data_IF_070719865037
#
_entry.id   IF_070719865037
#
_cell.length_a   1.000
_cell.length_b   1.000
_cell.length_c   1.000
_cell.angle_alpha   90.00
_cell.angle_beta   90.00
_cell.angle_gamma   90.00
#
_symmetry.space_group_name_H-M   'P 1'
#
loop_
_entity.id
_entity.type
_entity.pdbx_description
1 polymer ?
#
# COMPACT_ATOMS: atom_id res chain seq x y z
N UNK A 1 -49.00 -22.49 -14.34
CA UNK A 1 -48.10 -23.86 -13.79
C UNK A 1 -47.01 -23.84 -14.82
N UNK A 2 -46.69 -23.29 -16.36
CA UNK A 2 -46.23 -23.72 -17.50
C UNK A 2 -44.72 -22.70 -17.12
N UNK A 3 -44.58 -21.48 -16.80
CA UNK A 3 -44.03 -20.77 -17.22
C UNK A 3 -43.01 -20.81 -16.13
N UNK A 4 -43.22 -21.32 -14.66
CA UNK A 4 -42.51 -21.12 -13.43
C UNK A 4 -41.34 -21.94 -13.86
N UNK A 5 -41.91 -23.36 -14.92
CA UNK A 5 -40.84 -24.53 -15.39
C UNK A 5 -39.40 -24.22 -16.00
N UNK A 6 -40.22 -23.32 -17.21
CA UNK A 6 -39.10 -22.50 -18.00
C UNK A 6 -38.11 -21.80 -17.24
N UNK A 7 -38.75 -20.72 -16.39
CA UNK A 7 -37.46 -19.86 -15.43
C UNK A 7 -36.20 -20.74 -14.83
N UNK A 8 -36.47 -22.01 -14.25
CA UNK A 8 -35.49 -22.84 -13.57
C UNK A 8 -34.77 -23.34 -14.32
N UNK A 9 -35.02 -23.68 -15.74
CA UNK A 9 -34.05 -24.31 -16.73
C UNK A 9 -32.98 -23.40 -16.91
N UNK A 10 -33.35 -22.23 -17.05
CA UNK A 10 -32.16 -21.28 -17.43
C UNK A 10 -31.05 -21.09 -16.59
N UNK A 11 -31.01 -21.61 -15.35
CA UNK A 11 -30.43 -21.04 -14.17
C UNK A 11 -29.13 -22.32 -13.75
N UNK A 12 -29.47 -23.07 -14.38
CA UNK A 12 -27.80 -24.17 -14.20
C UNK A 12 -27.05 -23.59 -15.19
N UNK A 13 -25.97 -23.38 -14.71
CA UNK A 13 -24.95 -23.60 -15.71
C UNK A 13 -24.20 -24.56 -15.81
N UNK A 14 -24.80 -24.85 -17.24
CA UNK A 14 -24.18 -26.27 -18.12
C UNK A 14 -22.86 -26.45 -18.01
N UNK A 15 -22.51 -27.25 -16.75
CA UNK A 15 -20.70 -27.31 -16.37
C UNK A 15 -20.88 -28.24 -18.31
N UNK A 16 -19.83 -27.32 -18.60
CA UNK A 16 -19.01 -27.58 -19.77
C UNK A 16 -18.24 -28.90 -19.77
N UNK A 17 -18.08 -30.17 -20.11
CA UNK A 17 -16.92 -30.89 -19.73
C UNK A 17 -15.59 -30.01 -20.62
N UNK A 18 -14.73 -30.08 -19.36
CA UNK A 18 -13.50 -29.77 -19.83
C UNK A 18 -13.05 -31.01 -20.54
N UNK A 19 -12.00 -30.70 -21.74
CA UNK A 19 -11.33 -31.30 -21.82
C UNK A 19 -10.14 -31.47 -21.58
N UNK A 20 -9.28 -33.00 -21.90
CA UNK A 20 -8.14 -33.15 -21.10
C UNK A 20 -7.42 -32.01 -21.20
N UNK A 21 -6.91 -31.53 -22.34
CA UNK A 21 -6.52 -30.64 -22.44
C UNK A 21 -6.55 -29.33 -21.18
N UNK A 22 -7.65 -28.60 -21.22
CA UNK A 22 -8.49 -27.67 -20.45
C UNK A 22 -7.97 -28.43 -18.95
N UNK A 23 -7.83 -29.31 -18.55
CA UNK A 23 -7.63 -29.96 -17.49
C UNK A 23 -6.38 -30.23 -16.91
N UNK A 24 -5.20 -30.33 -17.80
CA UNK A 24 -3.82 -30.34 -17.76
C UNK A 24 -3.63 -28.53 -17.92
N UNK A 25 -3.88 -27.48 -18.48
CA UNK A 25 -3.51 -26.28 -18.57
C UNK A 25 -4.03 -25.75 -16.80
N UNK A 26 -5.19 -26.13 -16.04
CA UNK A 26 -5.70 -25.66 -15.25
C UNK A 26 -4.85 -26.48 -14.31
N UNK A 27 -4.11 -27.57 -14.13
CA UNK A 27 -3.36 -28.24 -13.50
C UNK A 27 -2.26 -27.41 -13.35
N UNK A 28 -1.43 -27.25 -14.43
CA UNK A 28 -0.15 -26.51 -14.80
C UNK A 28 -0.57 -24.83 -13.88
N UNK A 29 -1.02 -24.10 -13.81
CA UNK A 29 -1.87 -22.89 -13.85
C UNK A 29 -1.86 -22.81 -11.78
N UNK A 30 -2.20 -24.22 -11.60
CA UNK A 30 -2.86 -24.21 -9.97
C UNK A 30 -1.00 -24.49 -9.46
N UNK A 31 -0.42 -25.41 -9.82
CA UNK A 31 1.17 -25.38 -10.08
C UNK A 31 1.75 -24.38 -9.97
N UNK A 32 1.71 -23.70 -10.96
CA UNK A 32 3.05 -22.34 -11.00
C UNK A 32 2.01 -21.63 -9.46
N UNK A 33 0.86 -20.77 -9.75
CA UNK A 33 0.39 -20.34 -8.11
C UNK A 33 0.89 -20.92 -7.05
N UNK A 34 0.70 -21.93 -6.34
CA UNK A 34 0.80 -22.55 -5.52
C UNK A 34 2.41 -22.44 -5.15
N UNK A 35 3.55 -22.59 -6.12
CA UNK A 35 4.71 -22.33 -6.07
C UNK A 35 5.44 -21.05 -6.02
N UNK A 36 4.84 -19.78 -6.53
CA UNK A 36 4.47 -18.67 -6.74
C UNK A 36 4.40 -18.17 -5.36
N UNK A 37 3.12 -18.74 -4.42
CA UNK A 37 2.66 -18.70 -2.92
C UNK A 37 3.42 -18.58 -2.46
N UNK A 38 4.13 -20.12 -2.02
CA UNK A 38 5.31 -20.98 -1.48
C UNK A 38 6.25 -19.85 -1.35
N UNK A 39 6.81 -19.23 -2.21
CA UNK A 39 8.19 -18.84 -2.24
C UNK A 39 7.68 -17.03 -1.40
N UNK A 40 6.55 -16.77 -1.53
CA UNK A 40 6.41 -15.46 -0.79
C UNK A 40 5.79 -15.94 1.17
N UNK A 41 5.18 -17.33 1.19
CA UNK A 41 4.60 -17.84 2.30
C UNK A 41 5.73 -18.08 3.24
N UNK A 42 6.46 -19.08 2.67
CA UNK A 42 7.82 -19.63 3.44
C UNK A 42 8.30 -18.62 4.37
N UNK A 43 8.96 -17.72 3.34
CA UNK A 43 9.80 -16.79 4.41
C UNK A 43 9.05 -16.05 5.53
N UNK A 44 7.74 -15.97 5.45
CA UNK A 44 7.21 -15.07 6.27
C UNK A 44 6.70 -16.01 7.29
N UNK A 45 6.29 -17.30 7.46
CA UNK A 45 6.57 -18.65 8.28
C UNK A 45 7.59 -18.34 9.28
N UNK A 46 8.81 -18.11 8.44
CA UNK A 46 9.98 -18.05 9.24
C UNK A 46 10.43 -17.03 9.85
N UNK A 47 9.90 -15.68 9.30
CA UNK A 47 9.70 -14.75 10.36
C UNK A 47 9.30 -14.81 11.46
N UNK A 48 7.76 -15.49 11.35
CA UNK A 48 6.99 -15.62 12.30
C UNK A 48 7.27 -16.59 13.57
N UNK A 49 8.07 -17.64 12.76
CA UNK A 49 8.46 -19.20 13.80
C UNK A 49 9.97 -18.30 14.42
N UNK A 50 10.63 -17.92 13.43
CA UNK A 50 11.72 -17.10 14.77
C UNK A 50 11.42 -16.69 15.72
N UNK A 51 10.23 -15.06 15.73
CA UNK A 51 10.07 -14.37 16.77
C UNK A 51 9.39 -14.91 17.64
N UNK A 52 9.04 -16.55 18.05
CA UNK A 52 8.33 -17.01 19.13
C UNK A 52 9.08 -18.28 19.38
N UNK A 53 10.86 -18.21 18.71
CA UNK A 53 11.40 -19.28 19.17
C UNK A 53 12.39 -18.51 19.91
N UNK A 54 13.15 -19.30 20.75
CA UNK A 54 14.38 -18.82 21.62
C UNK A 54 15.89 -18.23 20.42
N UNK A 55 15.87 -17.30 21.32
CA UNK A 55 17.15 -16.85 20.07
C UNK A 55 18.72 -16.97 19.99
N UNK A 56 18.87 -18.33 21.06
CA UNK A 56 19.92 -19.34 20.95
C UNK A 56 19.95 -20.27 19.94
N UNK A 57 18.47 -20.80 19.61
CA UNK A 57 18.00 -21.44 18.71
C UNK A 57 17.76 -20.85 17.27
N UNK A 58 17.55 -19.65 17.27
CA UNK A 58 17.61 -19.37 16.47
C UNK A 58 18.56 -19.23 15.35
N UNK A 59 19.81 -18.38 15.86
CA UNK A 59 21.45 -18.43 15.97
C UNK A 59 21.88 -19.26 15.24
N UNK A 60 21.94 -20.48 15.78
CA UNK A 60 22.26 -22.05 15.68
C UNK A 60 21.70 -22.27 14.17
N UNK A 61 20.66 -21.89 13.89
CA UNK A 61 19.80 -22.19 12.18
C UNK A 61 19.07 -23.38 12.51
N UNK A 62 18.54 -23.80 13.94
CA UNK A 62 17.64 -24.79 14.51
C UNK A 62 16.09 -24.83 13.97
N UNK A 63 16.10 -22.90 13.73
CA UNK A 63 14.38 -22.76 13.43
C UNK A 63 14.15 -22.35 12.27
N UNK A 64 13.28 -23.43 11.20
CA UNK A 64 12.67 -23.53 10.24
C UNK A 64 11.23 -23.24 10.27
N UNK A 65 10.25 -23.51 10.19
CA UNK A 65 9.29 -22.85 10.02
C UNK A 65 7.48 -23.63 11.44
N UNK A 66 8.65 -23.78 12.22
CA UNK A 66 7.59 -23.99 13.68
C UNK A 66 8.97 -23.61 14.72
N UNK A 67 8.46 -23.02 15.61
CA UNK A 67 9.20 -22.42 16.57
C UNK A 67 9.78 -23.77 17.38
N UNK A 68 10.64 -23.27 17.86
CA UNK A 68 11.83 -23.95 18.34
C UNK A 68 12.30 -23.31 20.26
N UNK A 69 11.91 -23.58 21.01
CA UNK A 69 11.87 -23.12 22.67
C UNK A 69 11.04 -21.67 22.58
N UNK A 70 9.73 -21.92 22.36
CA UNK A 70 8.79 -20.73 22.07
C UNK A 70 8.64 -20.17 23.47
N UNK A 71 8.73 -18.72 23.16
CA UNK A 71 8.93 -17.34 24.15
C UNK A 71 9.06 -16.51 23.63
N UNK A 72 8.11 -15.46 24.35
CA UNK A 72 7.50 -14.08 24.29
C UNK A 72 8.31 -13.11 24.94
N UNK A 73 9.46 -13.79 25.01
CA UNK A 73 10.53 -12.33 25.60
C UNK A 73 11.10 -11.09 24.52
N UNK A 74 10.95 -11.78 23.41
CA UNK A 74 11.28 -11.12 22.49
C UNK A 74 10.48 -10.21 22.50
N UNK A 75 9.39 -10.31 22.61
CA UNK A 75 7.87 -8.98 22.45
C UNK A 75 7.90 -8.13 23.50
N UNK A 76 8.14 -8.82 24.76
CA UNK A 76 8.03 -7.85 25.90
C UNK A 76 9.41 -6.97 25.55
N UNK A 77 9.99 -7.52 25.29
CA UNK A 77 11.44 -6.25 25.17
C UNK A 77 10.92 -5.27 24.03
N UNK A 78 10.29 -5.52 22.63
CA UNK A 78 10.22 -4.62 21.65
C UNK A 78 8.83 -4.29 22.07
N UNK A 79 7.59 -4.53 23.38
CA UNK A 79 6.69 -3.52 23.50
C UNK A 79 7.10 -2.93 24.77
N UNK A 80 8.33 -2.63 25.75
CA UNK A 80 8.63 -1.78 26.73
C UNK A 80 9.51 -0.84 25.65
N UNK A 81 10.22 -0.97 24.79
CA UNK A 81 10.81 0.10 24.17
C UNK A 81 9.83 1.40 23.57
N UNK A 82 10.30 2.52 24.24
CA UNK A 82 9.32 3.81 24.19
C UNK A 82 8.99 4.26 22.74
N UNK A 83 10.72 4.02 22.17
CA UNK A 83 10.51 4.53 20.36
C UNK A 83 9.55 3.91 19.42
N UNK A 84 9.24 2.53 19.70
CA UNK A 84 8.41 2.14 19.06
C UNK A 84 7.01 2.39 18.99
N UNK A 85 6.51 2.62 20.24
CA UNK A 85 5.31 3.25 20.43
C UNK A 85 5.10 4.60 19.68
N UNK A 86 6.37 5.66 19.86
CA UNK A 86 6.47 6.71 19.79
C UNK A 86 6.42 6.84 17.56
N UNK A 87 7.25 5.70 17.79
CA UNK A 87 7.53 5.47 15.63
C UNK A 87 6.01 4.69 15.26
N UNK A 88 5.05 4.30 15.57
CA UNK A 88 3.71 4.02 15.49
C UNK A 88 2.69 5.48 15.25
N UNK A 89 2.50 5.98 16.90
CA UNK A 89 2.02 6.87 16.71
C UNK A 89 2.68 8.15 15.21
N UNK A 90 3.64 8.37 15.00
CA UNK A 90 4.46 9.23 13.98
C UNK A 90 3.78 8.30 12.22
N UNK A 91 3.81 7.10 12.28
CA UNK A 91 3.58 6.35 11.40
C UNK A 91 1.79 6.71 11.20
N UNK A 92 1.04 6.18 12.28
CA UNK A 92 0.13 6.37 11.55
C UNK A 92 -0.89 7.91 11.43
N UNK A 93 -0.15 8.67 12.18
CA UNK A 93 -0.38 10.02 12.01
C UNK A 93 -0.09 11.25 10.40
N UNK A 94 1.11 10.47 10.33
CA UNK A 94 1.70 10.48 8.74
C UNK A 94 1.03 9.65 7.85
N UNK A 95 0.75 8.38 8.02
CA UNK A 95 -0.18 7.58 7.15
C UNK A 95 -1.34 8.13 7.06
N UNK A 96 -2.20 8.81 7.76
CA UNK A 96 -3.87 9.32 7.90
C UNK A 96 -3.84 11.00 7.26
N UNK A 97 -2.65 11.90 7.43
CA UNK A 97 -2.29 12.91 6.79
C UNK A 97 -1.88 13.01 5.64
N UNK A 98 -0.98 11.75 5.15
CA UNK A 98 -0.29 11.61 3.77
C UNK A 98 -1.52 11.22 2.86
N UNK A 99 -2.20 10.50 3.47
CA UNK A 99 -3.39 9.72 2.39
C UNK A 99 -4.16 10.36 2.28
N UNK A 100 -4.82 11.29 3.37
CA UNK A 100 -6.03 12.58 3.19
C UNK A 100 -5.63 13.24 2.26
N UNK A 101 -4.17 14.27 2.28
CA UNK A 101 -3.54 15.08 0.94
C UNK A 101 -3.64 14.43 -0.22
N UNK A 102 -3.05 13.09 -0.32
CA UNK A 102 -2.58 12.53 -1.40
C UNK A 102 -3.89 12.43 -2.35
N UNK A 103 -4.74 11.71 -1.56
CA UNK A 103 -6.07 11.49 -2.24
C UNK A 103 -6.95 12.57 -2.18
N UNK A 104 -7.07 13.81 -1.67
CA UNK A 104 -7.57 14.82 -2.40
C UNK A 104 -6.46 15.79 -3.09
N UNK A 105 -5.95 15.76 -3.38
CA UNK A 105 -4.85 16.52 -4.51
C UNK A 105 -5.04 16.20 -5.82
N UNK A 106 -4.94 14.37 -5.67
CA UNK A 106 -5.22 13.81 -6.96
C UNK A 106 -6.72 13.69 -7.21
N UNK A 107 -7.75 13.79 -6.73
CA UNK A 107 -8.90 13.94 -6.83
C UNK A 107 -9.20 15.19 -7.42
N UNK A 108 -8.71 16.38 -6.70
CA UNK A 108 -8.71 17.61 -7.79
C UNK A 108 -7.76 18.07 -8.78
N UNK A 109 -7.14 17.10 -9.36
CA UNK A 109 -6.20 17.26 -10.88
C UNK A 109 -6.96 16.07 -11.25
N UNK A 110 -7.19 15.27 -10.75
CA UNK A 110 -7.90 14.26 -11.99
C UNK A 110 -9.16 14.56 -12.58
N UNK A 111 -9.96 15.25 -11.64
CA UNK A 111 -11.71 15.59 -12.24
C UNK A 111 -11.46 16.41 -12.97
N UNK A 112 -10.46 17.73 -13.48
CA UNK A 112 -10.88 18.46 -14.34
C UNK A 112 -10.15 17.93 -15.57
N UNK A 113 -8.72 16.89 -15.34
CA UNK A 113 -8.35 16.28 -16.05
C UNK A 113 -9.22 14.92 -16.60
N UNK A 114 -10.53 14.91 -16.23
CA UNK A 114 -11.33 13.68 -16.79
C UNK A 114 -12.13 14.46 -17.91
N UNK A 115 -12.39 15.69 -18.02
CA UNK A 115 -13.25 16.29 -18.47
C UNK A 115 -12.64 16.53 -19.93
N UNK A 116 -13.95 16.52 -20.87
CA UNK A 116 -13.36 16.61 -22.69
C UNK A 116 -13.36 18.40 -22.75
N UNK A 117 -14.30 19.03 -22.22
CA UNK A 117 -14.40 20.45 -22.58
C UNK A 117 -13.04 21.29 -21.74
N UNK A 118 -12.34 20.49 -20.98
CA UNK A 118 -11.29 21.63 -20.53
C UNK A 118 -10.30 22.31 -21.48
N UNK A 119 -9.96 23.18 -21.46
CA UNK A 119 -9.25 23.78 -22.61
C UNK A 119 -7.76 23.24 -21.82
N UNK A 120 -6.95 22.79 -23.09
CA UNK A 120 -5.57 22.45 -23.11
C UNK A 120 -5.30 21.09 -22.11
N UNK A 121 -6.13 20.48 -21.73
CA UNK A 121 -6.02 18.96 -21.13
C UNK A 121 -5.05 18.19 -21.61
N UNK A 122 -4.70 17.91 -22.86
CA UNK A 122 -4.09 17.11 -23.17
C UNK A 122 -2.45 17.76 -23.10
N UNK A 123 -2.34 19.04 -23.22
CA UNK A 123 -0.82 19.59 -22.80
C UNK A 123 -0.94 19.36 -21.42
N UNK A 124 -1.32 19.80 -20.06
CA UNK A 124 -1.42 19.23 -18.49
C UNK A 124 -1.22 17.92 -18.69
N UNK A 125 -2.23 16.86 -19.41
CA UNK A 125 -1.90 15.31 -19.17
C UNK A 125 -0.56 15.12 -19.56
N UNK A 126 0.13 15.76 -21.00
CA UNK A 126 1.60 15.27 -21.03
C UNK A 126 2.44 16.04 -20.12
N UNK A 127 2.34 16.85 -20.21
CA UNK A 127 3.14 17.37 -18.36
C UNK A 127 2.90 16.47 -17.39
N UNK A 128 1.95 16.02 -16.76
CA UNK A 128 1.85 15.06 -15.71
C UNK A 128 2.83 13.97 -16.30
N UNK A 129 2.41 13.03 -17.40
CA UNK A 129 3.33 11.96 -18.05
C UNK A 129 4.84 12.20 -18.13
N UNK A 130 5.30 13.61 -18.37
CA UNK A 130 6.61 13.72 -18.25
C UNK A 130 7.03 13.63 -17.16
N UNK A 131 6.19 14.16 -16.02
CA UNK A 131 7.26 14.16 -14.66
C UNK A 131 7.20 12.45 -14.20
N UNK A 132 6.47 11.91 -15.01
CA UNK A 132 6.72 10.59 -14.31
C UNK A 132 7.88 9.49 -14.76
N UNK A 133 8.43 9.96 -15.97
CA UNK A 133 9.27 9.79 -16.35
C UNK A 133 11.22 10.67 -16.32
N UNK A 134 10.97 11.94 -16.05
CA UNK A 134 11.78 12.69 -15.62
C UNK A 134 11.92 12.94 -14.49
N UNK A 135 12.79 13.03 -13.27
CA UNK A 135 12.36 13.16 -11.91
C UNK A 135 13.95 14.33 -11.89
N UNK A 136 13.50 15.06 -11.30
CA UNK A 136 15.65 16.23 -10.79
C UNK A 136 15.90 15.55 -9.96
N UNK A 137 15.97 14.33 -9.64
CA UNK A 137 16.67 13.24 -8.70
C UNK A 137 16.82 14.07 -6.88
N UNK A 138 17.37 13.47 -6.27
CA UNK A 138 17.54 13.08 -4.58
C UNK A 138 18.04 15.05 -4.73
N UNK A 139 19.34 15.47 -5.05
CA UNK A 139 19.83 16.17 -4.47
C UNK A 139 18.62 17.54 -5.03
N UNK A 140 18.19 17.72 -5.76
CA UNK A 140 17.79 18.68 -6.06
C UNK A 140 16.65 19.09 -5.10
N UNK A 141 15.66 17.95 -5.14
CA UNK A 141 14.48 17.68 -4.30
C UNK A 141 14.77 17.98 -2.65
N UNK A 142 16.08 17.51 -2.24
CA UNK A 142 16.27 18.09 -1.29
C UNK A 142 16.67 19.37 -0.90
N UNK A 143 17.50 19.98 -1.58
CA UNK A 143 17.88 21.80 -1.86
C UNK A 143 16.39 22.11 -1.91
N UNK A 144 15.63 22.04 -2.16
CA UNK A 144 14.08 22.03 -2.35
C UNK A 144 13.61 21.95 -0.94
N UNK A 145 13.44 21.05 0.02
CA UNK A 145 12.46 20.64 0.82
C UNK A 145 13.84 22.03 1.63
N UNK A 146 14.65 21.58 1.83
CA UNK A 146 15.81 22.33 2.89
C UNK A 146 15.55 23.81 2.33
N UNK A 147 15.48 24.51 1.44
CA UNK A 147 15.04 25.98 1.06
C UNK A 147 13.54 26.58 1.69
N UNK A 148 12.80 25.66 1.28
CA UNK A 148 11.53 25.67 2.17
C UNK A 148 10.97 25.43 3.46
N UNK A 149 12.33 25.45 4.75
CA UNK A 149 12.35 25.50 5.54
C UNK A 149 11.48 24.08 6.18
N UNK A 150 11.26 22.95 5.40
CA UNK A 150 10.68 21.65 5.64
C UNK A 150 11.58 20.64 6.97
N UNK A 151 12.83 20.93 6.58
CA UNK A 151 13.94 19.97 7.07
C UNK A 151 13.21 19.46 8.43
N UNK A 152 13.16 18.41 9.11
CA UNK A 152 13.27 17.69 10.54
C UNK A 152 11.50 18.49 10.38
N UNK A 153 10.41 18.07 9.60
CA UNK A 153 8.90 18.38 9.71
C UNK A 153 8.20 17.63 8.89
N UNK A 154 7.59 17.05 9.60
CA UNK A 154 5.98 15.93 8.89
C UNK A 154 5.93 16.61 7.46
N UNK A 155 6.01 17.98 6.86
CA UNK A 155 6.18 18.41 5.43
C UNK A 155 6.45 17.44 4.71
N UNK A 156 8.34 17.82 5.12
CA UNK A 156 8.84 16.77 4.15
C UNK A 156 8.73 15.77 3.72
N UNK A 157 7.77 14.86 4.83
CA UNK A 157 7.40 13.25 4.44
C UNK A 157 6.47 13.41 3.47
N UNK A 158 5.29 14.09 3.81
CA UNK A 158 3.93 14.47 3.12
C UNK A 158 4.18 14.98 1.48
N UNK A 159 4.43 15.85 1.98
CA UNK A 159 4.30 17.11 0.62
C UNK A 159 4.84 16.53 -0.80
N UNK A 160 6.17 15.95 -1.00
CA UNK A 160 6.69 15.87 -1.89
C UNK A 160 6.26 14.96 -2.76
N UNK A 161 5.66 13.37 -1.84
CA UNK A 161 5.12 12.66 -2.77
C UNK A 161 3.48 12.71 -2.54
N UNK A 162 3.15 13.88 -2.36
CA UNK A 162 1.67 14.10 -2.31
C UNK A 162 0.55 13.79 -3.41
N UNK A 163 1.08 13.94 -4.48
CA UNK A 163 0.83 13.64 -6.04
C UNK A 163 1.05 11.91 -6.61
N UNK A 164 0.70 11.34 -6.66
CA UNK A 164 1.32 10.26 -7.76
C UNK A 164 0.77 10.54 -9.10
N UNK A 165 1.76 10.57 -10.14
CA UNK A 165 1.06 10.69 -11.61
C UNK A 165 0.46 9.72 -12.09
N UNK A 166 0.67 8.05 -11.70
CA UNK A 166 0.02 7.32 -12.08
C UNK A 166 -1.34 6.95 -11.09
N UNK A 167 -1.15 7.29 -10.09
CA UNK A 167 -2.67 7.13 -9.37
C UNK A 167 -3.35 8.19 -9.60
N UNK A 168 -2.84 9.31 -10.24
CA UNK A 168 -3.79 10.62 -10.97
C UNK A 168 -4.65 10.23 -12.30
N UNK A 169 -3.72 9.18 -12.95
CA UNK A 169 -4.32 8.94 -14.15
C UNK A 169 -4.88 7.47 -13.83
N UNK A 170 -5.02 6.82 -13.11
CA UNK A 170 -6.17 5.62 -12.61
C UNK A 170 -7.56 6.50 -11.98
N UNK A 171 -7.08 7.53 -11.24
CA UNK A 171 -8.48 8.30 -11.28
C UNK A 171 -9.40 8.58 -12.01
N UNK A 172 -8.17 9.90 -13.05
CA UNK A 172 -9.17 10.40 -13.84
C UNK A 172 -9.58 9.47 -14.94
N UNK A 173 -8.82 8.25 -15.47
CA UNK A 173 -9.78 7.00 -15.87
C UNK A 173 -11.36 7.07 -15.55
N UNK A 174 -11.06 6.52 -14.27
CA UNK A 174 -12.19 6.25 -13.71
C UNK A 174 -13.16 6.94 -13.74
N UNK A 175 -12.98 8.40 -13.44
CA UNK A 175 -14.28 9.42 -13.55
C UNK A 175 -14.70 9.46 -15.13
N UNK A 176 -13.74 9.23 -16.25
CA UNK A 176 -13.88 9.37 -17.49
C UNK A 176 -14.75 8.57 -17.59
N UNK A 177 -14.60 7.15 -17.35
CA UNK A 177 -15.51 6.04 -17.40
C UNK A 177 -16.84 5.34 -17.15
N UNK A 178 -16.75 6.20 -15.75
CA UNK A 178 -17.86 5.58 -14.80
C UNK A 178 -18.65 6.65 -14.69
N UNK A 179 -18.41 7.74 -14.78
CA UNK A 179 -19.56 9.13 -15.09
C UNK A 179 -20.13 9.17 -16.39
N UNK A 180 -21.13 8.94 -16.31
CA UNK A 180 -22.15 9.56 -17.42
C UNK A 180 -21.93 11.06 -17.54
N UNK A 181 -21.49 11.43 -18.66
CA UNK A 181 -21.35 12.75 -19.49
C UNK A 181 -23.05 13.38 -19.10
N UNK A 182 -24.36 12.94 -19.50
CA UNK A 182 -25.31 13.19 -19.39
C UNK A 182 -26.15 13.75 -17.85
N UNK A 183 -24.97 13.04 -16.70
CA UNK A 183 -25.74 13.52 -15.44
C UNK A 183 -24.60 15.11 -15.20
N UNK A 184 -23.29 14.91 -15.89
CA UNK A 184 -22.80 16.69 -15.80
C UNK A 184 -23.62 17.36 -16.50
N UNK A 185 -23.65 17.13 -17.66
CA UNK A 185 -25.05 18.00 -18.80
C UNK A 185 -26.28 18.52 -18.02
N UNK A 186 -26.85 17.29 -17.46
CA UNK A 186 -28.01 17.68 -16.60
C UNK A 186 -27.66 18.72 -14.95
N UNK A 187 -26.53 18.46 -15.01
CA UNK A 187 -26.03 19.15 -13.59
C UNK A 187 -26.05 20.43 -14.00
N UNK A 188 -25.20 20.99 -15.06
CA UNK A 188 -24.87 22.22 -15.20
C UNK A 188 -26.52 23.01 -15.90
N UNK A 189 -27.81 22.09 -16.53
CA UNK A 189 -28.49 22.91 -17.10
C UNK A 189 -29.37 22.95 -15.94
N UNK A 190 -29.12 22.37 -14.46
CA UNK A 190 -30.05 22.69 -13.20
C UNK A 190 -28.85 23.65 -12.28
N UNK A 191 -27.91 24.45 -13.28
CA UNK A 191 -27.32 25.64 -12.85
C UNK A 191 -25.97 25.24 -11.63
N UNK A 192 -25.82 24.36 -12.20
CA UNK A 192 -24.65 23.46 -11.24
C UNK A 192 -23.35 24.09 -11.14
N UNK A 193 -22.65 24.16 -10.65
CA UNK A 193 -20.95 25.03 -11.21
C UNK A 193 -20.47 23.83 -10.96
N UNK A 194 -18.81 23.42 -11.47
CA UNK A 194 -17.59 22.52 -11.32
C UNK A 194 -18.08 21.91 -10.36
N UNK A 195 -17.77 22.29 -9.30
CA UNK A 195 -17.56 22.08 -7.76
C UNK A 195 -18.61 21.34 -6.93
N UNK A 196 -19.47 22.14 -7.47
CA UNK A 196 -20.89 21.52 -6.71
C UNK A 196 -20.96 19.95 -7.36
N UNK A 197 -20.92 19.49 -8.71
CA UNK A 197 -20.75 19.00 -9.41
C UNK A 197 -19.85 17.53 -8.95
N UNK A 198 -19.09 18.39 -8.73
CA UNK A 198 -18.05 17.60 -8.16
C UNK A 198 -18.63 16.73 -7.19
N UNK A 199 -18.67 17.69 -5.70
CA UNK A 199 -18.92 17.19 -4.35
C UNK A 199 -20.34 16.51 -4.02
N UNK A 200 -21.59 17.00 -5.04
CA UNK A 200 -22.49 16.19 -4.87
C UNK A 200 -23.06 15.10 -5.76
N UNK A 201 -22.26 15.05 -7.60
CA UNK A 201 -22.33 13.86 -7.81
C UNK A 201 -21.11 13.08 -8.49
N UNK A 202 -19.78 13.51 -8.27
CA UNK A 202 -18.76 13.04 -9.05
C UNK A 202 -18.63 12.05 -7.20
N UNK A 203 -18.46 12.59 -6.59
CA UNK A 203 -17.74 12.07 -5.41
C UNK A 203 -18.21 11.03 -4.83
N UNK A 204 -19.90 11.09 -4.50
CA UNK A 204 -20.73 9.78 -4.35
C UNK A 204 -20.80 9.15 -5.18
N UNK A 205 -20.76 9.24 -6.60
CA UNK A 205 -20.42 7.80 -7.26
C UNK A 205 -19.59 7.28 -7.15
N UNK A 206 -18.12 7.98 -6.79
CA UNK A 206 -16.93 7.55 -7.53
C UNK A 206 -16.23 6.60 -5.61
N UNK A 207 -16.87 6.39 -4.73
CA UNK A 207 -16.61 5.69 -3.49
C UNK A 207 -15.65 4.63 -3.69
N UNK A 208 -15.77 3.84 -4.76
CA UNK A 208 -14.87 2.44 -5.13
C UNK A 208 -13.18 2.90 -5.07
N UNK A 209 -12.98 3.78 -6.43
CA UNK A 209 -11.67 4.55 -6.67
C UNK A 209 -11.23 5.27 -5.83
N UNK A 210 -11.91 6.28 -4.87
CA UNK A 210 -11.51 6.87 -4.07
C UNK A 210 -11.40 5.79 -2.19
N UNK A 211 -11.77 4.68 -1.97
CA UNK A 211 -11.42 3.37 -1.84
C UNK A 211 -9.89 2.95 -1.86
N UNK A 212 -9.54 2.57 -3.43
CA UNK A 212 -8.19 2.10 -3.74
C UNK A 212 -7.44 3.17 -3.81
N UNK A 213 -7.72 4.51 -4.07
CA UNK A 213 -6.42 5.87 -3.52
C UNK A 213 -6.05 5.15 -2.10
N UNK A 214 -7.25 6.19 -1.20
CA UNK A 214 -6.74 5.53 -0.08
C UNK A 214 -5.82 4.34 0.39
N UNK A 215 -6.04 3.05 -0.16
CA UNK A 215 -4.92 2.11 0.32
C UNK A 215 -3.93 2.21 -0.58
N UNK A 216 -3.74 2.83 -1.85
CA UNK A 216 -2.12 2.62 -2.43
C UNK A 216 -1.29 3.60 -1.92
N UNK A 217 -2.13 5.23 -1.57
CA UNK A 217 -1.53 6.43 -0.63
C UNK A 217 -0.69 5.62 0.54
N UNK A 218 -1.91 5.22 1.53
CA UNK A 218 -1.70 5.06 2.56
C UNK A 218 -0.74 3.17 3.11
N UNK A 219 -0.65 2.36 1.99
CA UNK A 219 0.32 2.01 1.96
C UNK A 219 1.86 1.99 1.75
N UNK A 220 1.91 2.88 0.77
CA UNK A 220 2.72 3.95 0.29
C UNK A 220 3.09 4.59 1.91
N UNK A 221 2.73 5.20 2.57
CA UNK A 221 3.06 6.39 3.84
C UNK A 221 3.33 5.25 4.59
N UNK A 222 2.52 4.00 4.94
CA UNK A 222 2.70 3.10 6.33
C UNK A 222 4.44 2.83 5.76
N UNK A 223 4.63 2.69 4.94
CA UNK A 223 6.04 1.76 4.59
C UNK A 223 7.12 2.55 3.86
N UNK A 224 6.85 4.07 4.21
CA UNK A 224 7.74 5.11 3.59
C UNK A 224 8.96 5.53 5.19
N UNK A 225 10.47 4.86 4.53
CA UNK A 225 11.26 4.86 5.81
C UNK A 225 12.43 5.98 5.10
N UNK A 226 12.69 5.83 3.64
CA UNK A 226 14.02 6.66 2.46
C UNK A 226 14.07 7.80 2.65
N UNK A 227 12.52 8.86 2.99
CA UNK A 227 12.10 10.48 3.33
C UNK A 227 12.54 10.50 4.53
N UNK A 228 12.40 9.81 5.36
CA UNK A 228 12.84 10.12 6.66
C UNK A 228 14.01 10.13 6.98
N UNK A 229 15.05 9.17 6.50
CA UNK A 229 16.33 9.34 6.52
C UNK A 229 16.74 10.38 5.72
N UNK A 230 16.21 10.72 4.91
CA UNK A 230 16.63 11.70 4.45
C UNK A 230 16.62 13.20 5.19
N UNK A 231 15.49 13.59 5.37
CA UNK A 231 14.88 14.48 6.22
C UNK A 231 14.63 14.71 7.39
N UNK A 232 14.19 13.71 8.47
CA UNK A 232 14.30 13.70 9.92
C UNK A 232 15.69 13.71 10.28
N UNK A 233 15.75 14.57 11.55
CA UNK A 233 17.49 14.35 12.30
C UNK A 233 16.29 14.24 13.66
N UNK A 234 15.30 14.76 14.33
CA UNK A 234 15.06 14.55 15.32
C UNK A 234 14.40 12.45 15.46
N UNK A 235 15.10 12.09 16.11
CA UNK A 235 14.35 10.51 16.49
C UNK A 235 13.03 10.37 17.12
N UNK A 236 12.55 11.36 17.66
CA UNK A 236 11.41 11.29 18.15
C UNK A 236 9.67 11.86 17.35
N UNK A 237 10.48 12.01 15.52
CA UNK A 237 9.69 12.09 14.46
C UNK A 237 9.92 11.14 13.84
N UNK A 238 10.59 9.95 14.24
CA UNK A 238 10.89 8.90 13.27
C UNK A 238 9.60 8.12 13.35
N UNK A 239 9.18 7.59 11.43
CA UNK A 239 8.29 6.75 11.63
C UNK A 239 8.84 5.29 11.57
N UNK A 240 7.48 4.80 12.31
CA UNK A 240 7.90 3.00 12.91
C UNK A 240 9.00 2.16 11.73
N UNK A 241 9.15 2.36 10.38
CA UNK A 241 9.77 1.44 9.64
C UNK A 241 11.12 2.30 9.42
N UNK A 242 11.50 3.61 9.87
CA UNK A 242 13.18 4.03 9.89
C UNK A 242 13.36 3.23 11.42
N UNK A 243 12.53 3.22 12.24
CA UNK A 243 13.17 2.42 13.78
C UNK A 243 13.22 0.85 13.46
N UNK A 244 12.29 0.40 12.85
CA UNK A 244 12.43 -1.00 12.03
C UNK A 244 13.92 -0.97 11.47
N UNK A 245 14.27 -0.08 10.24
CA UNK A 245 15.55 -0.38 9.78
C UNK A 245 17.03 -0.25 10.85
N UNK A 246 16.85 0.73 11.66
CA UNK A 246 18.12 0.89 12.63
C UNK A 246 18.19 0.01 13.50
N UNK A 247 17.01 -1.35 13.93
CA UNK A 247 16.94 -2.56 14.33
C UNK A 247 17.49 -3.54 13.80
N UNK A 248 17.55 -3.48 11.72
CA UNK A 248 17.91 -4.33 11.37
C UNK A 248 19.29 -3.85 11.08
N UNK A 249 20.06 -2.75 10.67
CA UNK A 249 21.04 -2.70 10.42
C UNK A 249 22.03 -2.91 11.51
N UNK A 250 21.56 -2.33 12.85
CA UNK A 250 22.27 -3.02 14.35
C UNK A 250 22.70 -4.26 14.86
N UNK A 251 21.46 -5.20 14.53
CA UNK A 251 21.60 -7.02 14.35
C UNK A 251 22.73 -7.19 13.68
N UNK A 252 22.59 -6.63 12.41
CA UNK A 252 23.73 -7.13 11.22
C UNK A 252 25.20 -6.61 11.20
N UNK A 253 25.21 -5.19 12.05
CA UNK A 253 26.89 -5.11 12.24
C UNK A 253 27.36 -5.90 13.54
N UNK A 254 26.37 -6.04 14.24
CA UNK A 254 26.37 -7.12 15.63
C UNK A 254 27.21 -7.98 15.10
N UNK A 255 26.46 -8.67 13.91
CA UNK A 255 26.83 -10.33 13.64
C UNK A 255 28.24 -9.86 13.03
N UNK A 256 28.64 -9.23 11.99
CA UNK A 256 29.92 -8.83 11.69
C UNK A 256 31.16 -9.13 12.62
N UNK A 257 30.72 -8.06 13.24
CA UNK A 257 31.40 -7.47 14.44
C UNK A 257 32.46 -8.67 15.05
N UNK A 258 31.47 -9.85 15.31
CA UNK A 258 32.09 -10.74 15.81
C UNK A 258 31.76 -10.99 17.77
N UNK A 259 30.47 -9.86 18.29
CA UNK A 259 30.22 -9.71 19.10
C UNK A 259 30.32 -10.93 20.17
N UNK A 260 30.53 -11.50 20.73
CA UNK A 260 30.52 -12.86 21.37
C UNK A 260 29.78 -13.07 22.38
N UNK A 261 28.67 -13.21 22.92
CA UNK A 261 27.97 -12.72 24.03
C UNK A 261 25.92 -12.82 23.67
N UNK A 262 26.07 -12.70 25.00
CA UNK A 262 24.13 -12.36 24.65
C UNK A 262 23.96 -11.44 23.84
N UNK A 263 24.10 -10.29 23.94
CA UNK A 263 24.33 -9.45 22.71
C UNK A 263 23.56 -9.64 21.23
N UNK A 264 23.96 -10.33 20.92
CA UNK A 264 24.26 -11.12 19.35
C UNK A 264 22.87 -12.05 19.53
N UNK A 265 23.17 -12.85 20.46
CA UNK A 265 22.02 -13.52 20.80
C UNK A 265 20.30 -13.02 20.88
N UNK A 266 20.12 -12.21 21.57
CA UNK A 266 18.98 -11.17 21.21
C UNK A 266 18.60 -10.12 20.42
N UNK A 267 19.83 -9.58 19.43
CA UNK A 267 19.58 -8.88 18.46
C UNK A 267 18.66 -9.76 17.06
N UNK A 268 19.08 -11.11 16.68
CA UNK A 268 18.37 -11.82 15.61
C UNK A 268 16.90 -11.81 16.53
N UNK A 269 16.55 -12.18 17.49
CA UNK A 269 15.40 -12.11 18.22
C UNK A 269 14.53 -10.76 18.33
N UNK A 270 15.11 -10.11 18.62
CA UNK A 270 14.67 -8.79 18.29
C UNK A 270 14.01 -8.33 17.11
N UNK A 271 14.99 -8.52 15.95
CA UNK A 271 14.80 -8.07 14.52
C UNK A 271 13.88 -8.89 14.10
N UNK A 272 13.43 -10.22 14.47
CA UNK A 272 11.98 -10.81 14.18
C UNK A 272 10.78 -10.33 14.27
N UNK A 273 10.97 -9.91 16.64
CA UNK A 273 9.87 -9.39 16.99
C UNK A 273 9.08 -8.57 16.32
N UNK A 274 10.40 -7.88 15.89
CA UNK A 274 10.26 -6.00 15.68
C UNK A 274 9.54 -6.24 14.16
N UNK A 275 10.29 -6.83 13.09
CA UNK A 275 9.32 -7.04 11.70
C UNK A 275 7.77 -7.67 11.93
N UNK A 276 7.58 -8.48 12.75
CA UNK A 276 6.01 -9.15 12.98
C UNK A 276 5.45 -7.67 13.41
N UNK A 277 5.96 -7.31 14.80
CA UNK A 277 5.33 -5.92 15.20
C UNK A 277 4.82 -4.76 14.20
N UNK A 278 5.83 -4.31 13.27
CA UNK A 278 5.73 -3.24 12.31
C UNK A 278 4.69 -3.61 11.15
N UNK A 279 4.77 -4.91 10.61
CA UNK A 279 3.80 -5.22 9.61
C UNK A 279 2.55 -5.80 10.11
N UNK A 280 2.14 -6.29 11.23
CA UNK A 280 0.64 -6.60 11.99
C UNK A 280 -0.20 -5.52 11.25
N UNK A 281 -0.62 -4.35 11.76
CA UNK A 281 -1.52 -3.68 11.28
C UNK A 281 -1.61 -3.56 9.97
N UNK A 282 -1.13 -3.40 8.98
CA UNK A 282 -1.14 -3.24 7.88
C UNK A 282 -1.90 -4.89 7.06
N UNK A 283 -1.29 -5.73 7.88
CA UNK A 283 -1.62 -7.47 7.70
C UNK A 283 -3.17 -7.10 8.27
N UNK A 284 -3.58 -6.61 9.09
CA UNK A 284 -5.09 -6.93 9.69
C UNK A 284 -5.91 -5.94 8.76
N UNK A 285 -5.39 -4.75 8.15
CA UNK A 285 -6.13 -3.64 7.78
C UNK A 285 -6.12 -4.47 6.34
N UNK A 286 -5.86 -5.34 5.31
CA UNK A 286 -5.84 -6.10 4.42
C UNK A 286 -7.33 -6.92 3.85
N UNK A 287 -7.50 -7.31 4.96
CA UNK A 287 -9.31 -7.85 4.53
C UNK A 287 -10.13 -7.39 4.50
N UNK A 288 -10.19 -6.14 5.09
CA UNK A 288 -10.91 -4.88 4.83
C UNK A 288 -11.06 -4.09 3.92
N UNK A 289 -9.67 -4.58 3.35
CA UNK A 289 -9.69 -3.50 2.19
C UNK A 289 -9.28 -4.50 0.45
N UNK A 290 -9.12 -5.77 1.09
CA UNK A 290 -9.66 -6.85 -0.34
C UNK A 290 -10.63 -6.46 -1.13
N UNK A 291 -11.86 -6.25 -0.39
CA UNK A 291 -13.26 -6.40 -1.22
C UNK A 291 -13.26 -4.80 -2.46
N UNK A 292 -12.42 -3.77 -2.14
CA UNK A 292 -12.26 -2.75 -3.21
C UNK A 292 -11.34 -3.18 -4.18
N UNK A 293 -9.83 -3.85 -3.58
CA UNK A 293 -9.13 -3.99 -4.75
C UNK A 293 -9.87 -5.35 -5.75
N UNK A 294 -10.28 -5.55 -5.40
CA UNK A 294 -10.77 -6.68 -6.88
C UNK A 294 -12.07 -5.84 -7.40
N UNK A 295 -12.65 -4.93 -6.94
CA UNK A 295 -13.30 -3.80 -7.59
C UNK A 295 -12.89 -3.02 -8.28
N UNK A 296 -11.28 -2.81 -8.01
CA UNK A 296 -10.87 -1.81 -8.76
C UNK A 296 -10.06 -2.21 -9.52
N UNK A 297 -9.80 -3.83 -9.96
CA UNK A 297 -8.71 -4.46 -10.69
C UNK A 297 -9.94 -4.63 -12.17
N UNK A 298 -10.89 -5.13 -11.62
CA UNK A 298 -11.96 -5.41 -12.46
C UNK A 298 -12.27 -3.84 -13.09
N UNK A 299 -12.59 -2.80 -12.66
CA UNK A 299 -12.29 -1.38 -13.65
C UNK A 299 -11.29 -1.00 -14.64
N UNK A 300 -10.06 -1.81 -14.36
CA UNK A 300 -9.43 -1.58 -15.55
C UNK A 300 -9.22 -2.50 -16.70
N UNK A 301 -9.49 -3.66 -16.49
CA UNK A 301 -9.91 -5.27 -17.00
C UNK A 301 -10.92 -4.97 -18.21
N UNK A 302 -12.45 -4.22 -18.07
CA UNK A 302 -13.49 -4.24 -18.56
C UNK A 302 -13.20 -3.15 -20.18
N UNK A 303 -12.28 -3.60 -20.89
CA UNK A 303 -12.09 -3.18 -22.05
C UNK A 303 -12.77 -4.14 -23.09
N UNK A 304 -14.12 -4.41 -23.32
CA UNK A 304 -14.63 -5.30 -24.24
C UNK A 304 -15.93 -4.83 -24.82
#
# INVERSE_FOLDING_TARGET
MVMKKNIDAMNHPTKVKETIGERIYTIVVYLLLILISATIILPLLHIISGSFSDPMQLLTGNVSFWPKGFTTSMYEKVLKDASIWTGYLNTILYTVLGTLISVTLTACAAYPLSRKDLFGRNIFISLFIFTMFFNGGMIPTYLIIQKLGMLNKIWALVLPSAISTYNMIIMRTFFENTIPNELIEAAALDGCNDITTFFRIVLPLSGAVFAVMALFYGVAQWNSWFPALLYIRDRSLYPLQMILREVLIQSDIGNMAGSTGDVEVIGDGLKYATMVVSTLPIMCLYPFLQKYFVAGVTIGAVKG
#
